data_IF_763766040659
#
_entry.id   IF_763766040659
#
_cell.length_a   1.000
_cell.length_b   1.000
_cell.length_c   1.000
_cell.angle_alpha   90.00
_cell.angle_beta   90.00
_cell.angle_gamma   90.00
#
_symmetry.space_group_name_H-M   'P 1'
#
loop_
_entity.id
_entity.type
_entity.pdbx_description
1 polymer ?
#
# COMPACT_ATOMS: atom_id res chain seq x y z
N UNK A 1 4.42 -10.65 -0.52
CA UNK A 1 5.22 -10.02 0.76
C UNK A 1 4.49 -8.41 0.85
N UNK A 2 5.11 -7.67 1.68
CA UNK A 2 4.45 -6.23 2.01
C UNK A 2 6.17 -5.57 2.21
N UNK A 3 6.46 -5.28 1.02
CA UNK A 3 7.90 -4.64 0.86
C UNK A 3 7.97 -3.37 1.87
N UNK A 4 6.63 -2.62 1.82
CA UNK A 4 6.55 -0.67 2.76
C UNK A 4 6.57 -1.00 4.61
N UNK A 5 5.67 -1.93 4.53
CA UNK A 5 4.70 -2.12 5.38
C UNK A 5 3.81 -1.16 5.60
N UNK A 6 3.20 -1.12 4.32
CA UNK A 6 1.86 -0.30 4.30
C UNK A 6 0.49 -1.55 4.56
N UNK A 7 0.91 -2.53 4.87
CA UNK A 7 -0.10 -3.68 5.14
C UNK A 7 -0.96 -4.10 3.68
N UNK A 8 -0.61 -3.77 2.59
CA UNK A 8 -0.76 -4.33 1.60
C UNK A 8 0.07 -5.50 0.00
N UNK A 9 -0.47 -5.74 -0.33
CA UNK A 9 0.49 -7.09 -1.25
C UNK A 9 1.51 -5.95 -2.01
N UNK A 10 2.58 -6.50 -2.18
CA UNK A 10 3.59 -6.13 -3.28
C UNK A 10 4.04 -7.38 -3.99
N UNK A 11 4.43 -7.07 -5.55
CA UNK A 11 4.52 -8.23 -6.48
C UNK A 11 6.32 -7.54 -6.37
N UNK A 12 7.16 -8.72 -6.09
CA UNK A 12 8.66 -8.87 -6.00
C UNK A 12 9.63 -9.28 -6.77
N UNK A 13 10.24 -8.90 -8.00
CA UNK A 13 11.01 -10.40 -8.97
C UNK A 13 12.16 -9.57 -9.05
N UNK A 14 13.39 -10.51 -9.71
CA UNK A 14 14.50 -10.43 -10.43
C UNK A 14 14.77 -11.12 -11.71
N UNK A 15 15.88 -10.41 -12.59
CA UNK A 15 16.04 -11.01 -13.75
C UNK A 15 17.14 -11.10 -13.56
N UNK A 16 17.85 -12.42 -14.07
CA UNK A 16 19.13 -12.47 -14.48
C UNK A 16 19.84 -11.98 -15.69
N UNK A 17 18.66 -11.40 -16.19
CA UNK A 17 19.27 -11.44 -18.16
C UNK A 17 20.01 -9.94 -17.82
N UNK A 18 21.30 -9.72 -18.82
CA UNK A 18 22.13 -8.64 -19.01
C UNK A 18 21.02 -7.64 -19.17
N UNK A 19 20.11 -7.61 -19.76
CA UNK A 19 19.42 -5.79 -20.03
C UNK A 19 18.74 -5.85 -18.30
N UNK A 20 18.38 -6.50 -17.44
CA UNK A 20 18.62 -6.10 -16.24
C UNK A 20 19.65 -5.97 -15.05
N UNK A 21 20.52 -5.73 -15.81
CA UNK A 21 22.21 -5.71 -14.75
C UNK A 21 21.92 -4.79 -13.90
N UNK A 22 21.80 -3.99 -14.30
CA UNK A 22 21.94 -2.24 -13.55
C UNK A 22 20.62 -2.11 -12.72
N UNK A 23 19.94 -2.77 -12.83
CA UNK A 23 18.22 -3.00 -11.71
C UNK A 23 17.64 -4.49 -11.99
N UNK A 24 18.23 -5.44 -11.56
CA UNK A 24 18.28 -6.79 -10.93
C UNK A 24 16.71 -7.07 -10.24
N UNK A 25 16.86 -6.21 -9.33
CA UNK A 25 15.54 -6.30 -8.48
C UNK A 25 14.30 -5.27 -9.18
N UNK A 26 13.28 -5.91 -9.14
CA UNK A 26 11.71 -4.84 -9.82
C UNK A 26 10.75 -5.30 -8.88
N UNK A 27 9.72 -4.01 -8.39
CA UNK A 27 8.82 -4.06 -7.37
C UNK A 27 7.55 -3.35 -7.89
N UNK A 28 6.74 -3.98 -7.77
CA UNK A 28 5.48 -3.03 -7.93
C UNK A 28 4.28 -3.13 -6.74
N UNK A 29 4.13 -2.31 -6.27
CA UNK A 29 2.94 -1.53 -5.64
C UNK A 29 1.30 -1.75 -5.78
N UNK A 30 0.71 -2.99 -5.43
CA UNK A 30 -0.46 -3.52 -6.03
C UNK A 30 -1.86 -2.49 -5.35
N UNK A 31 -1.58 -1.88 -4.35
CA UNK A 31 -2.85 -1.12 -4.05
C UNK A 31 -2.24 0.31 -3.62
N UNK A 32 -0.75 0.90 -4.28
CA UNK A 32 -0.54 2.55 -4.23
C UNK A 32 -0.59 2.77 -2.55
N UNK A 33 0.00 1.99 -1.60
CA UNK A 33 -0.02 2.15 -0.17
C UNK A 33 -1.16 2.14 0.27
N UNK A 34 -2.04 2.19 -0.09
CA UNK A 34 -3.55 2.42 0.65
C UNK A 34 -4.35 0.97 1.14
N UNK A 35 -4.18 0.69 2.19
CA UNK A 35 -5.24 -0.17 2.80
C UNK A 35 -6.37 -0.38 1.97
N UNK A 36 -7.12 -1.03 1.62
CA UNK A 36 -8.36 -1.39 0.51
C UNK A 36 -9.37 -1.90 2.20
N UNK A 37 -10.65 -1.54 2.43
CA UNK A 37 -11.38 -1.52 3.01
C UNK A 37 -11.32 -1.20 4.49
N UNK A 38 -10.48 -0.05 4.56
CA UNK A 38 -10.75 1.00 6.23
C UNK A 38 -12.09 1.53 6.07
N UNK A 39 -12.68 1.68 7.33
CA UNK A 39 -13.52 2.95 7.85
C UNK A 39 -12.84 4.21 7.34
N UNK A 40 -12.76 4.63 6.25
CA UNK A 40 -12.42 6.23 6.45
C UNK A 40 -13.24 7.75 7.04
N UNK A 41 -14.57 7.36 7.19
CA UNK A 41 -15.66 8.53 6.46
C UNK A 41 -17.37 7.63 7.70
N UNK A 42 -17.34 8.04 8.61
CA UNK A 42 -18.85 8.03 8.59
C UNK A 42 -19.77 9.73 8.72
N UNK A 43 -21.13 9.09 8.60
CA UNK A 43 -22.12 10.58 8.50
C UNK A 43 -22.79 9.96 9.29
N UNK A 44 -23.93 10.47 10.31
CA UNK A 44 -24.65 10.32 11.06
C UNK A 44 -26.06 10.64 10.43
N UNK A 45 -26.31 11.65 9.76
CA UNK A 45 -27.09 12.09 9.02
C UNK A 45 -28.18 13.22 9.84
N UNK A 46 -27.71 13.43 10.82
CA UNK A 46 -28.55 14.97 11.64
C UNK A 46 -26.93 15.61 11.68
N UNK A 47 -26.38 16.08 10.67
CA UNK A 47 -25.51 17.60 10.55
C UNK A 47 -23.96 16.84 10.85
N UNK A 48 -23.92 15.99 11.61
CA UNK A 48 -22.48 15.48 11.84
C UNK A 48 -21.26 14.45 11.15
N UNK A 49 -20.18 14.78 10.89
CA UNK A 49 -19.28 13.98 10.20
C UNK A 49 -18.37 13.54 11.20
N UNK A 50 -17.77 12.38 10.99
CA UNK A 50 -16.25 11.93 11.39
C UNK A 50 -15.30 11.03 10.21
N UNK A 51 -14.30 11.91 10.10
CA UNK A 51 -13.30 11.04 9.05
C UNK A 51 -11.89 10.75 9.94
N UNK A 52 -11.56 9.50 9.30
CA UNK A 52 -10.75 9.18 9.70
C UNK A 52 -9.66 8.57 8.92
N UNK A 53 -8.17 8.72 9.58
CA UNK A 53 -7.08 8.53 8.70
C UNK A 53 -6.33 7.58 9.41
N UNK A 54 -5.57 6.49 8.72
CA UNK A 54 -5.04 5.89 9.66
C UNK A 54 -3.66 5.82 8.97
N UNK A 55 -2.46 5.03 10.08
CA UNK A 55 -0.77 4.74 9.53
C UNK A 55 -0.64 3.03 9.85
N UNK A 56 0.42 2.69 9.62
CA UNK A 56 0.65 1.41 9.51
C UNK A 56 1.94 1.68 10.65
N UNK A 57 1.80 0.55 11.75
CA UNK A 57 2.34 0.46 12.73
C UNK A 57 3.76 0.41 13.10
N UNK A 58 4.04 0.09 11.67
CA UNK A 58 5.74 0.03 11.01
C UNK A 58 6.33 1.54 10.80
N UNK A 59 6.02 2.52 11.17
CA UNK A 59 5.75 3.82 10.89
C UNK A 59 6.46 4.30 12.36
#
# INVERSE_FOLDING_TARGET
>A
LDLLGNGTACLLWSSPLPTSASRPMRYIDLMGGHKPHLLVRSRNNLGAETAVKYAPSTR
#
